data_IF_124897100140
#
_entry.id   IF_124897100140
#
_cell.length_a   1.000
_cell.length_b   1.000
_cell.length_c   1.000
_cell.angle_alpha   90.00
_cell.angle_beta   90.00
_cell.angle_gamma   90.00
#
_symmetry.space_group_name_H-M   'P 1'
#
loop_
_entity.id
_entity.type
_entity.pdbx_description
1 polymer ?
#
# COMPACT_ATOMS: atom_id res chain seq x y z
N UNK A 1 -12.73 14.94 -16.65
CA UNK A 1 -11.43 14.57 -15.68
C UNK A 1 -10.26 15.74 -15.95
N UNK A 2 -9.59 16.23 -14.76
CA UNK A 2 -8.41 17.07 -15.17
C UNK A 2 -7.05 15.71 -16.00
N UNK A 3 -6.48 16.94 -16.71
CA UNK A 3 -5.38 16.71 -16.66
C UNK A 3 -4.17 16.02 -15.91
N UNK A 4 -3.22 15.32 -16.42
CA UNK A 4 -1.98 15.57 -15.45
C UNK A 4 -1.48 16.34 -15.63
N UNK A 5 -1.24 17.76 -16.25
CA UNK A 5 -0.47 18.98 -16.23
C UNK A 5 -1.73 19.44 -14.88
N UNK A 6 -3.18 19.96 -14.69
CA UNK A 6 -3.62 20.38 -13.80
C UNK A 6 -3.47 19.39 -12.66
N UNK A 7 -3.84 18.49 -12.47
CA UNK A 7 -4.14 17.88 -11.27
C UNK A 7 -2.32 18.27 -10.63
N UNK A 8 -0.92 18.04 -11.69
CA UNK A 8 -0.04 18.48 -10.53
C UNK A 8 0.05 19.91 -10.22
N UNK A 9 -0.43 20.84 -11.16
CA UNK A 9 -0.74 22.26 -10.55
C UNK A 9 -1.67 22.41 -9.86
N UNK A 10 -2.42 21.77 -9.36
CA UNK A 10 -3.66 21.97 -8.09
C UNK A 10 -2.42 21.35 -7.09
N UNK A 11 -1.47 20.27 -7.29
CA UNK A 11 -1.08 20.00 -5.79
C UNK A 11 -0.20 20.79 -5.86
N UNK A 12 0.77 21.21 -6.41
CA UNK A 12 1.67 22.33 -6.48
C UNK A 12 0.98 23.48 -5.59
N UNK A 13 -0.23 24.16 -6.15
CA UNK A 13 -0.87 25.41 -5.98
C UNK A 13 -1.38 25.06 -4.12
N UNK A 14 -1.53 23.62 -3.89
CA UNK A 14 -2.03 23.42 -2.73
C UNK A 14 -0.59 23.45 -1.41
N UNK A 15 0.19 22.95 -1.79
CA UNK A 15 1.35 23.08 -1.10
C UNK A 15 2.17 24.16 -1.27
N UNK A 16 2.02 24.74 -1.98
CA UNK A 16 2.75 26.53 -2.09
C UNK A 16 1.72 27.02 -1.14
N UNK A 17 0.34 27.08 -1.22
CA UNK A 17 -0.76 27.96 -0.08
C UNK A 17 -0.45 27.77 1.31
N UNK A 18 0.50 26.58 2.15
CA UNK A 18 0.66 26.12 3.23
C UNK A 18 1.81 26.67 3.78
N UNK A 19 2.09 26.62 5.26
CA UNK A 19 2.82 27.73 5.91
C UNK A 19 4.52 27.42 5.74
N UNK A 20 5.44 27.64 5.67
CA UNK A 20 6.99 27.12 5.86
C UNK A 20 6.96 26.35 6.84
N UNK A 21 7.67 25.20 6.49
CA UNK A 21 7.77 23.95 7.21
C UNK A 21 6.14 23.12 7.40
N UNK A 22 5.27 23.17 7.12
CA UNK A 22 3.90 22.54 6.49
C UNK A 22 3.29 22.28 5.29
N UNK A 23 4.38 22.57 4.16
CA UNK A 23 4.32 22.37 2.99
C UNK A 23 3.42 21.38 2.72
N UNK A 24 3.83 20.07 3.12
CA UNK A 24 3.52 18.84 3.25
C UNK A 24 2.46 18.50 3.78
N UNK A 25 0.96 18.38 3.86
CA UNK A 25 -0.46 17.93 4.77
C UNK A 25 0.10 16.45 5.07
N UNK A 26 0.15 15.66 6.31
CA UNK A 26 -0.22 14.53 6.83
C UNK A 26 -1.35 14.07 7.09
N UNK A 27 -2.26 13.08 6.84
CA UNK A 27 -3.18 12.57 7.13
C UNK A 27 -3.23 11.80 8.47
N UNK A 28 -4.56 12.13 9.10
CA UNK A 28 -3.92 11.48 10.40
C UNK A 28 -3.47 9.99 10.73
N UNK A 29 -3.65 9.09 9.51
CA UNK A 29 -3.36 7.86 9.23
C UNK A 29 -1.75 7.72 9.05
N UNK A 30 -1.55 8.82 8.34
CA UNK A 30 0.00 8.95 7.60
C UNK A 30 1.17 8.63 8.45
N UNK A 31 0.83 9.19 9.79
CA UNK A 31 2.05 9.24 10.73
C UNK A 31 2.17 8.20 11.76
N UNK A 32 0.96 7.31 11.77
CA UNK A 32 1.37 5.90 12.79
C UNK A 32 1.70 5.03 12.00
N UNK A 33 1.05 5.55 10.16
CA UNK A 33 1.37 4.16 9.46
C UNK A 33 3.09 4.35 8.80
N UNK A 34 3.70 5.89 9.02
CA UNK A 34 5.12 5.92 8.77
C UNK A 34 5.34 5.92 7.29
N UNK A 35 4.05 6.08 6.74
CA UNK A 35 3.58 6.75 5.43
C UNK A 35 4.04 7.84 4.88
N UNK A 36 4.80 8.43 3.61
CA UNK A 36 5.02 9.72 3.13
C UNK A 36 3.36 10.63 2.95
N UNK A 37 3.51 12.10 3.31
CA UNK A 37 2.08 12.67 3.14
C UNK A 37 1.56 12.49 2.07
N UNK A 38 0.28 12.28 1.41
CA UNK A 38 -0.61 12.21 0.53
C UNK A 38 -0.27 13.16 -0.33
N UNK A 39 -0.27 14.22 -0.18
CA UNK A 39 0.00 15.58 -1.37
C UNK A 39 1.24 15.79 -1.47
N UNK A 40 1.99 14.98 -1.02
CA UNK A 40 3.83 14.93 -1.70
C UNK A 40 3.98 14.37 -3.25
N UNK A 41 4.06 15.57 -4.09
CA UNK A 41 4.52 15.08 -5.31
C UNK A 41 5.88 14.99 -5.79
N UNK A 42 6.13 14.35 -4.90
CA UNK A 42 7.74 13.54 -4.59
C UNK A 42 7.76 12.18 -5.98
N UNK A 43 8.64 12.56 -6.97
CA UNK A 43 8.66 10.94 -7.60
C UNK A 43 7.08 10.25 -8.12
N UNK A 44 6.99 10.61 -9.76
CA UNK A 44 5.54 10.50 -9.53
C UNK A 44 4.69 9.66 -10.06
N UNK A 45 4.68 8.31 -9.65
CA UNK A 45 4.21 7.16 -9.76
C UNK A 45 2.85 7.28 -9.36
N UNK A 46 3.05 7.21 -7.79
CA UNK A 46 1.76 6.93 -6.86
C UNK A 46 0.61 7.80 -7.29
N UNK A 47 1.06 9.11 -7.49
CA UNK A 47 0.40 9.94 -7.74
C UNK A 47 -0.60 9.79 -9.32
N UNK A 48 0.27 9.54 -10.38
CA UNK A 48 -0.29 9.50 -11.62
C UNK A 48 -0.93 8.09 -11.47
N UNK A 49 -0.80 6.78 -10.66
CA UNK A 49 -2.02 5.65 -10.78
C UNK A 49 -2.80 6.46 -9.97
N UNK A 50 -3.04 6.54 -8.59
CA UNK A 50 -4.21 7.24 -8.47
C UNK A 50 -4.83 8.41 -9.63
N UNK A 51 -4.17 9.38 -10.69
CA UNK A 51 -4.89 10.09 -11.24
C UNK A 51 -5.81 9.07 -11.95
N UNK A 52 -5.04 7.94 -12.39
CA UNK A 52 -5.39 6.90 -13.42
C UNK A 52 -6.48 6.10 -12.80
N UNK A 53 -6.51 5.54 -11.70
CA UNK A 53 -6.97 4.28 -11.10
C UNK A 53 -8.59 4.96 -10.67
N UNK A 54 -8.32 6.13 -9.70
CA UNK A 54 -9.86 6.44 -9.36
C UNK A 54 -10.99 5.99 -9.91
N UNK A 55 -10.53 6.91 -11.33
CA UNK A 55 -12.02 6.94 -12.23
C UNK A 55 -12.47 5.87 -12.60
N UNK A 56 -11.81 4.65 -12.45
CA UNK A 56 -12.50 3.36 -12.92
C UNK A 56 -12.80 2.94 -11.91
N UNK A 57 -12.48 3.24 -10.89
CA UNK A 57 -13.22 2.74 -9.55
C UNK A 57 -14.75 3.28 -9.20
N UNK A 58 -14.67 4.66 -9.57
CA UNK A 58 -15.82 5.04 -9.32
C UNK A 58 -16.49 4.85 -10.50
N UNK A 59 -16.17 4.96 -12.07
CA UNK A 59 -16.91 3.93 -12.89
C UNK A 59 -17.44 2.72 -13.11
N UNK A 60 -16.61 1.87 -11.67
CA UNK A 60 -17.04 0.60 -11.96
C UNK A 60 -18.42 0.38 -11.00
N UNK A 61 -18.18 1.90 -9.76
CA UNK A 61 -19.52 1.75 -9.38
C UNK A 61 -19.07 0.78 -7.58
N UNK A 62 -17.88 1.02 -7.54
CA UNK A 62 -17.30 0.25 -6.06
C UNK A 62 -17.57 1.48 -4.97
N UNK A 63 -17.79 1.18 -3.71
CA UNK A 63 -18.06 2.21 -2.40
C UNK A 63 -16.17 2.50 -2.20
N UNK A 64 -16.03 3.34 -1.96
CA UNK A 64 -14.88 4.30 -1.50
C UNK A 64 -15.52 5.01 -0.46
N UNK A 65 -15.30 4.31 0.97
CA UNK A 65 -15.74 4.83 2.32
C UNK A 65 -15.24 6.40 2.41
N UNK A 66 -15.91 7.50 3.00
CA UNK A 66 -16.22 8.99 3.29
C UNK A 66 -15.98 9.37 1.73
N UNK A 67 -15.50 8.98 0.62
CA UNK A 67 -14.73 9.49 -0.41
C UNK A 67 -16.35 9.64 -1.39
N UNK A 68 -16.90 8.02 -2.30
CA UNK A 68 -17.44 8.05 -2.94
C UNK A 68 -18.70 6.81 -2.45
N UNK A 69 -19.92 7.37 -2.24
CA UNK A 69 -21.03 6.28 -2.69
C UNK A 69 -20.91 5.47 -3.46
N UNK A 70 -20.82 3.63 -3.46
CA UNK A 70 -21.26 2.93 -4.50
C UNK A 70 -21.55 1.64 -3.93
N UNK A 71 -21.43 0.57 -4.70
CA UNK A 71 -21.92 -0.81 -4.21
C UNK A 71 -21.70 -1.26 -3.10
N UNK A 72 -22.13 -1.30 -1.50
CA UNK A 72 -21.81 -1.54 -0.61
C UNK A 72 -20.84 -2.93 -0.21
N UNK A 73 -21.45 -3.85 -1.51
CA UNK A 73 -20.73 -5.00 -1.21
C UNK A 73 -19.43 -4.74 -1.97
N UNK A 74 -19.32 -4.23 -2.52
CA UNK A 74 -17.67 -3.69 -3.79
C UNK A 74 -17.20 -2.57 -3.03
N UNK A 75 -15.96 -2.94 -1.64
CA UNK A 75 -15.64 -2.05 -1.34
C UNK A 75 -14.42 -1.57 -1.85
N UNK A 76 -13.89 -0.84 -1.74
CA UNK A 76 -12.15 -0.44 -2.49
C UNK A 76 -11.93 0.49 -1.16
N UNK A 77 -10.92 -0.27 -0.51
CA UNK A 77 -9.89 0.43 0.68
C UNK A 77 -8.76 0.75 0.37
N UNK A 78 -8.25 1.40 0.78
CA UNK A 78 -6.89 2.41 0.63
C UNK A 78 -6.08 1.03 1.26
N UNK A 79 -4.49 0.63 0.90
CA UNK A 79 -4.00 -0.80 1.60
C UNK A 79 -2.51 -0.10 1.26
N UNK A 80 -1.56 -0.36 2.76
CA UNK A 80 0.18 -0.13 2.86
C UNK A 80 0.53 -1.29 3.11
N UNK A 81 0.89 -1.61 2.08
CA UNK A 81 1.71 -3.30 2.13
C UNK A 81 3.34 -2.76 3.04
N UNK A 82 3.57 -1.85 2.91
CA UNK A 82 4.74 -1.36 3.47
C UNK A 82 4.54 -1.60 5.11
N UNK A 83 3.34 -0.79 5.69
CA UNK A 83 3.38 -0.96 7.07
C UNK A 83 3.17 -2.55 7.58
N UNK A 84 2.98 -3.51 6.90
CA UNK A 84 2.60 -4.65 6.96
C UNK A 84 3.86 -5.69 7.23
N UNK A 85 4.69 -5.40 5.82
CA UNK A 85 5.64 -5.64 6.04
C UNK A 85 6.71 -4.89 7.06
N UNK A 86 7.21 -3.89 7.32
CA UNK A 86 7.75 -3.37 8.28
C UNK A 86 7.62 -4.16 9.79
N UNK A 87 6.26 -4.45 10.50
CA UNK A 87 5.99 -5.34 11.48
C UNK A 87 6.37 -6.73 11.09
N UNK A 88 6.72 -7.35 10.39
CA UNK A 88 7.66 -8.52 10.19
C UNK A 88 8.66 -8.29 10.23
N UNK A 89 9.24 -7.69 9.24
CA UNK A 89 10.72 -7.64 9.30
C UNK A 89 11.14 -7.08 10.31
N UNK A 90 11.47 -5.83 10.42
CA UNK A 90 11.88 -4.69 11.65
C UNK A 90 11.29 -4.23 11.83
N UNK A 91 10.72 -3.54 13.13
CA UNK A 91 9.60 -2.28 13.93
C UNK A 91 10.62 -0.86 13.53
N UNK A 92 12.09 -1.46 13.36
CA UNK A 92 12.86 -0.16 12.89
C UNK A 92 12.84 0.28 11.45
N UNK A 93 12.28 -0.43 10.41
CA UNK A 93 12.26 -0.08 9.18
C UNK A 93 13.37 0.11 8.19
N UNK A 94 14.41 -0.41 8.89
CA UNK A 94 15.59 -0.69 8.35
C UNK A 94 15.92 -1.43 7.29
N UNK A 95 15.24 -2.85 7.44
CA UNK A 95 15.10 -3.58 6.63
C UNK A 95 14.52 -3.97 5.20
N UNK A 96 14.69 -3.25 3.71
CA UNK A 96 13.94 -2.97 2.84
C UNK A 96 14.18 -4.90 2.16
N UNK A 97 12.86 -5.54 2.03
CA UNK A 97 13.09 -6.39 0.83
C UNK A 97 12.75 -6.13 -0.87
N UNK A 98 12.41 -5.06 -1.08
CA UNK A 98 12.84 -4.76 -2.72
C UNK A 98 13.59 -3.56 -3.31
N UNK A 99 13.78 -3.65 -4.42
CA UNK A 99 14.25 -2.34 -5.35
C UNK A 99 13.68 -2.98 -6.30
N UNK A 100 13.55 -1.33 -7.12
CA UNK A 100 13.26 -1.47 -8.66
C UNK A 100 15.01 -1.24 -9.17
N UNK A 101 15.85 -0.64 -8.41
CA UNK A 101 16.90 -0.84 -9.10
C UNK A 101 17.80 -1.82 -9.05
N UNK A 102 18.35 -2.35 -10.09
CA UNK A 102 19.16 -3.96 -9.86
C UNK A 102 20.67 -3.66 -9.36
N UNK A 103 21.22 -2.46 -9.20
CA UNK A 103 22.23 -2.89 -8.36
C UNK A 103 22.03 -2.73 -6.72
N UNK A 104 20.94 -2.47 -6.39
CA UNK A 104 20.60 -2.18 -4.90
C UNK A 104 19.56 -3.22 -4.35
N UNK A 105 19.74 -4.87 -5.51
CA UNK A 105 18.77 -5.76 -5.20
C UNK A 105 19.85 -7.13 -4.85
N UNK A 106 20.45 -6.84 -2.90
CA UNK A 106 21.12 -7.84 -2.65
C UNK A 106 20.48 -8.86 -1.65
N UNK A 107 21.75 -9.41 -1.83
CA UNK A 107 20.92 -11.08 -1.04
C UNK A 107 20.11 -10.63 0.41
N UNK A 108 20.68 -9.84 0.99
CA UNK A 108 19.65 -9.38 2.41
C UNK A 108 18.24 -9.00 1.77
N UNK A 109 17.89 -8.38 0.95
CA UNK A 109 16.64 -8.29 0.40
C UNK A 109 15.94 -9.65 -0.09
N UNK A 110 16.65 -10.45 -0.80
CA UNK A 110 16.24 -12.11 -0.97
C UNK A 110 15.87 -12.69 0.21
N UNK A 111 16.68 -12.71 1.29
CA UNK A 111 16.53 -12.89 2.68
C UNK A 111 15.01 -12.42 3.44
N UNK A 112 15.02 -11.21 3.05
CA UNK A 112 13.51 -9.87 3.80
C UNK A 112 12.74 -10.98 2.93
N UNK A 113 12.58 -10.83 1.68
CA UNK A 113 11.35 -11.53 1.19
C UNK A 113 10.98 -13.08 1.57
N UNK A 114 12.03 -13.88 1.85
CA UNK A 114 11.63 -15.26 2.25
C UNK A 114 11.21 -14.87 3.41
N UNK A 115 11.56 -14.09 4.60
CA UNK A 115 11.22 -14.05 6.23
C UNK A 115 9.51 -13.52 5.64
N UNK A 116 9.54 -12.40 5.15
CA UNK A 116 8.38 -12.31 4.75
C UNK A 116 7.26 -13.10 4.25
N UNK A 117 7.26 -13.68 3.32
CA UNK A 117 6.35 -15.14 2.64
C UNK A 117 6.41 -16.35 3.87
N UNK A 118 7.69 -16.46 4.82
CA UNK A 118 7.52 -17.63 5.71
C UNK A 118 6.58 -17.44 7.00
N UNK A 119 6.59 -15.57 7.11
CA UNK A 119 5.81 -15.26 8.30
C UNK A 119 4.37 -15.58 7.88
N UNK A 120 3.96 -15.32 6.69
CA UNK A 120 2.80 -15.04 6.12
C UNK A 120 1.86 -16.35 6.19
N UNK A 121 2.60 -17.30 5.49
CA UNK A 121 2.30 -19.05 5.54
C UNK A 121 2.64 -19.20 7.07
N UNK A 122 2.88 -19.29 7.60
CA UNK A 122 2.97 -19.44 9.08
C UNK A 122 1.59 -18.95 10.00
N UNK A 123 1.11 -17.72 9.13
CA UNK A 123 0.15 -16.88 9.94
C UNK A 123 0.42 -15.89 11.23
N UNK A 124 1.56 -15.78 11.07
CA UNK A 124 2.61 -15.12 12.55
C UNK A 124 2.39 -13.58 12.32
N UNK A 125 1.74 -13.07 11.48
CA UNK A 125 1.25 -11.55 11.57
C UNK A 125 0.31 -11.17 12.88
N UNK A 126 0.27 -9.72 12.92
CA UNK A 126 -1.22 -9.22 13.71
C UNK A 126 -2.08 -9.64 12.84
N UNK A 127 -2.17 -9.11 11.70
CA UNK A 127 -3.73 -9.89 10.83
C UNK A 127 -4.44 -11.50 11.41
N UNK A 128 -3.56 -12.23 11.83
CA UNK A 128 -4.01 -13.32 12.20
C UNK A 128 -4.16 -14.22 10.82
N UNK A 129 -4.11 -14.28 9.93
CA UNK A 129 -4.30 -14.57 8.66
C UNK A 129 -3.29 -15.45 7.99
N UNK A 130 -3.21 -16.78 7.60
CA UNK A 130 -2.73 -17.46 6.88
C UNK A 130 -2.80 -18.04 5.67
N UNK A 131 -1.38 -17.04 4.85
CA UNK A 131 -1.29 -17.48 3.97
C UNK A 131 -1.14 -19.11 3.24
N UNK A 132 -1.53 -19.51 2.24
CA UNK A 132 -1.39 -20.60 1.43
C UNK A 132 -1.10 -21.20 0.22
N UNK A 133 0.22 -21.77 -0.07
CA UNK A 133 0.92 -21.32 -1.53
C UNK A 133 1.30 -22.59 -1.99
N UNK A 134 1.13 -22.81 -3.38
CA UNK A 134 2.16 -23.74 -3.50
C UNK A 134 3.65 -23.55 -4.11
N UNK A 135 4.61 -24.31 -4.04
CA UNK A 135 6.33 -24.07 -4.18
C UNK A 135 6.13 -22.69 -5.40
N UNK A 136 5.69 -23.35 -6.69
CA UNK A 136 5.63 -21.89 -7.55
C UNK A 136 5.32 -20.67 -7.45
N UNK A 137 4.04 -20.79 -6.45
CA UNK A 137 4.04 -19.01 -6.24
C UNK A 137 4.78 -19.05 -4.98
N UNK A 138 5.64 -19.22 -3.74
CA UNK A 138 6.41 -19.30 -3.32
C UNK A 138 7.69 -18.52 -3.80
N UNK A 139 7.90 -19.57 -4.53
CA UNK A 139 9.35 -18.93 -5.57
C UNK A 139 9.10 -17.80 -6.66
N UNK A 140 8.32 -17.52 -6.93
CA UNK A 140 7.74 -16.50 -7.68
C UNK A 140 7.41 -15.39 -6.86
N UNK A 141 7.17 -15.10 -5.84
CA UNK A 141 7.24 -14.10 -4.78
C UNK A 141 8.30 -13.76 -3.87
N UNK A 142 9.79 -14.58 -3.69
CA UNK A 142 10.59 -14.15 -2.98
C UNK A 142 11.34 -14.05 -4.84
N UNK A 143 11.17 -14.40 -5.85
CA UNK A 143 12.57 -14.27 -6.73
C UNK A 143 11.90 -12.64 -7.84
N UNK A 144 10.58 -12.45 -6.84
CA UNK A 144 9.88 -10.52 -7.70
C UNK A 144 10.89 -9.73 -6.82
N UNK A 145 12.16 -9.54 -7.66
CA UNK A 145 13.09 -8.62 -6.46
C UNK A 145 12.22 -7.07 -6.79
N UNK A 146 11.26 -6.96 -7.27
CA UNK A 146 10.65 -5.15 -7.53
C UNK A 146 9.99 -5.01 -6.36
N UNK A 147 9.58 -6.62 -5.71
CA UNK A 147 8.56 -6.88 -4.71
C UNK A 147 6.94 -6.61 -4.81
N UNK A 148 6.89 -6.18 -6.60
CA UNK A 148 5.41 -5.64 -6.44
C UNK A 148 4.40 -6.55 -6.30
N UNK A 149 4.48 -8.26 -6.50
CA UNK A 149 3.77 -9.15 -6.55
C UNK A 149 3.87 -9.29 -4.88
N UNK A 150 4.60 -9.24 -4.32
CA UNK A 150 4.47 -9.27 -2.47
C UNK A 150 3.71 -7.97 -2.01
N UNK A 151 3.79 -7.16 -2.97
CA UNK A 151 2.58 -5.67 -2.48
C UNK A 151 1.57 -6.17 -2.80
N UNK A 152 1.04 -6.72 -3.52
CA UNK A 152 -0.07 -7.36 -3.94
C UNK A 152 -0.77 -8.60 -2.99
N UNK A 153 -0.24 -9.11 -2.44
CA UNK A 153 -0.19 -10.22 -1.80
C UNK A 153 -0.60 -9.58 -0.45
N UNK A 154 0.26 -8.52 0.41
CA UNK A 154 0.32 -7.78 1.30
C UNK A 154 -1.16 -6.97 1.63
N UNK A 155 -0.91 -6.31 0.63
CA UNK A 155 -2.78 -5.76 -0.13
C UNK A 155 -3.67 -6.75 0.30
N UNK A 156 -3.94 -7.68 -0.60
CA UNK A 156 -4.86 -8.68 -0.53
C UNK A 156 -4.95 -9.47 0.85
N UNK A 157 -4.12 -9.54 1.81
CA UNK A 157 -4.07 -10.20 3.35
C UNK A 157 -4.97 -9.30 4.04
N UNK A 158 -4.67 -7.76 3.91
CA UNK A 158 -5.09 -6.56 4.91
C UNK A 158 -6.57 -6.31 4.28
N UNK A 159 -7.03 -6.37 2.91
CA UNK A 159 -8.43 -6.51 2.32
C UNK A 159 -9.24 -7.97 3.02
N UNK A 160 -8.48 -9.04 2.70
CA UNK A 160 -9.32 -10.32 3.48
C UNK A 160 -9.60 -10.06 5.11
N UNK A 161 -8.70 -9.10 5.95
CA UNK A 161 -8.96 -8.91 7.37
C UNK A 161 -9.34 -7.68 7.19
N UNK A 162 -9.89 -6.73 6.90
CA UNK A 162 -10.46 -6.03 6.88
C UNK A 162 -11.96 -6.40 6.49
N UNK A 163 -12.02 -7.41 5.64
CA UNK A 163 -13.67 -8.06 5.51
C UNK A 163 -13.92 -8.69 6.23
N UNK A 164 -13.19 -9.75 7.23
CA UNK A 164 -13.50 -10.06 8.63
C UNK A 164 -13.63 -9.34 9.60
N UNK A 165 -13.07 -8.34 9.62
CA UNK A 165 -13.51 -7.29 10.80
C UNK A 165 -15.00 -6.58 10.51
N UNK A 166 -14.86 -6.18 9.08
CA UNK A 166 -16.20 -5.89 8.78
C UNK A 166 -17.43 -6.81 9.33
N UNK A 167 -17.29 -8.06 8.64
CA UNK A 167 -17.80 -9.54 9.63
C UNK A 167 -18.34 -9.26 10.94
N UNK A 168 -17.55 -8.99 11.82
CA UNK A 168 -17.39 -9.05 13.27
C UNK A 168 -17.92 -8.31 14.04
N UNK A 169 -18.55 -6.84 12.76
CA UNK A 169 -19.33 -5.94 13.34
C UNK A 169 -18.40 -4.33 13.98
N UNK A 170 -16.66 -4.82 13.49
CA UNK A 170 -16.24 -3.54 13.66
C UNK A 170 -17.03 -2.45 12.26
N UNK A 171 -16.55 -1.39 12.98
CA UNK A 171 -17.38 -0.04 12.35
C UNK A 171 -16.08 0.37 11.58
N UNK A 172 -15.94 0.79 10.54
CA UNK A 172 -15.25 1.52 9.95
C UNK A 172 -14.94 2.68 10.00
#
# INVERSE_FOLDING_TARGET
SLSREDIRATFKAFCNARPVGGKFAHRATDLPAGSSPSMKWVNPPVAYMLHAGVPRLIAAGVEIPALHDGDVNRVALEAYPGLLAREILDKSGKRSYKSDDKAKQTPERLIARKDLVTQLELGQTRLNLRLKLTHAQRDALIDDASGDSLDAVLCMLQAAWAQEQHLAGAKN
#
